data_IF_922758736157
#
_entry.id   IF_922758736157
#
_cell.length_a   1.000
_cell.length_b   1.000
_cell.length_c   1.000
_cell.angle_alpha   90.00
_cell.angle_beta   90.00
_cell.angle_gamma   90.00
#
_symmetry.space_group_name_H-M   'P 1'
#
loop_
_entity.id
_entity.type
_entity.pdbx_description
1 polymer ?
#
# COMPACT_ATOMS: atom_id res chain seq x y z
N UNK A 1 -6.79 5.03 32.35
CA UNK A 1 -7.88 4.26 32.28
C UNK A 1 -7.44 3.63 30.64
N UNK A 2 -6.75 2.69 30.59
CA UNK A 2 -5.96 2.03 29.03
C UNK A 2 -7.11 1.12 28.43
N UNK A 3 -7.87 2.21 27.37
CA UNK A 3 -8.99 1.07 26.36
C UNK A 3 -8.16 1.02 25.49
N UNK A 4 -7.46 -0.27 25.01
CA UNK A 4 -7.07 -0.34 23.69
C UNK A 4 -7.41 -1.39 22.69
N UNK A 5 -8.10 -1.38 21.50
CA UNK A 5 -8.34 -1.50 20.61
C UNK A 5 -7.24 -2.92 19.78
N UNK A 6 -7.87 -3.63 19.73
CA UNK A 6 -7.35 -5.16 19.41
C UNK A 6 -8.34 -5.42 17.44
N UNK A 7 -7.67 -5.91 16.82
CA UNK A 7 -8.72 -6.40 15.76
C UNK A 7 -8.29 -8.24 15.34
N UNK A 8 -9.22 -8.75 15.78
CA UNK A 8 -9.09 -10.09 14.96
C UNK A 8 -9.90 -10.31 14.16
N UNK A 9 -9.79 -10.56 13.03
CA UNK A 9 -11.47 -10.36 11.81
C UNK A 9 -11.79 -9.08 12.31
N UNK A 10 -13.32 -9.12 11.64
CA UNK A 10 -14.03 -8.00 11.65
C UNK A 10 -14.42 -7.77 13.09
N UNK A 11 -13.92 -8.30 14.55
CA UNK A 11 -14.15 -7.82 15.68
C UNK A 11 -12.89 -7.58 16.85
N UNK A 12 -13.45 -6.13 17.63
CA UNK A 12 -12.44 -5.57 18.17
C UNK A 12 -12.39 -6.12 19.70
N UNK A 13 -11.20 -6.12 20.39
CA UNK A 13 -11.06 -6.45 22.12
C UNK A 13 -10.67 -5.34 22.60
N UNK A 14 -11.21 -5.02 23.46
CA UNK A 14 -10.18 -3.77 24.68
C UNK A 14 -10.15 -4.42 26.18
N UNK A 15 -9.48 -4.73 26.94
CA UNK A 15 -8.90 -4.71 28.29
C UNK A 15 -9.58 -3.51 28.89
N UNK A 16 -10.59 -3.08 29.61
CA UNK A 16 -10.78 -1.93 30.48
C UNK A 16 -10.49 -2.17 32.22
N UNK A 17 -9.95 -1.59 32.72
CA UNK A 17 -9.35 -1.47 34.00
C UNK A 17 -10.63 -1.30 34.70
N UNK A 18 -11.48 -0.33 33.96
CA UNK A 18 -12.89 -0.04 34.83
C UNK A 18 -13.72 -1.25 34.96
N UNK A 19 -14.04 -2.47 34.27
CA UNK A 19 -14.77 -3.51 34.97
C UNK A 19 -14.06 -3.73 35.99
N UNK A 20 -12.65 -4.20 36.26
CA UNK A 20 -11.92 -4.00 37.71
C UNK A 20 -12.22 -3.54 38.80
N UNK A 21 -12.20 -1.83 38.16
CA UNK A 21 -12.43 -1.61 39.45
C UNK A 21 -14.18 -1.20 39.80
N UNK A 22 -15.06 -1.69 38.82
CA UNK A 22 -16.05 -1.77 39.28
C UNK A 22 -16.44 -2.91 39.77
N UNK A 23 -15.74 -4.12 39.51
CA UNK A 23 -15.79 -5.48 40.51
C UNK A 23 -15.30 -4.99 42.00
N UNK A 24 -15.01 -4.20 41.61
CA UNK A 24 -13.74 -4.38 43.14
C UNK A 24 -14.81 -3.35 44.23
N UNK A 25 -15.13 -2.23 43.78
CA UNK A 25 -15.76 -1.37 44.32
C UNK A 25 -17.21 -1.90 44.55
N UNK A 26 -18.27 -3.02 44.02
CA UNK A 26 -19.25 -3.13 44.50
C UNK A 26 -19.06 -4.49 45.40
N UNK A 27 -17.54 -4.90 45.65
CA UNK A 27 -17.56 -6.21 46.97
C UNK A 27 -17.06 -5.42 47.94
N UNK A 28 -16.87 -3.67 47.49
CA UNK A 28 -16.20 -3.00 49.22
C UNK A 28 -17.54 -2.08 49.28
N UNK A 29 -18.02 -1.67 48.49
CA UNK A 29 -19.16 -0.85 48.86
C UNK A 29 -20.16 -0.39 47.80
N UNK A 30 -21.75 -0.59 48.03
CA UNK A 30 -22.77 -0.74 47.36
C UNK A 30 -23.29 0.91 47.56
N UNK A 31 -23.38 1.24 46.19
CA UNK A 31 -23.65 2.83 46.75
C UNK A 31 -23.80 3.62 44.99
N UNK A 32 -24.50 4.47 45.30
CA UNK A 32 -24.88 5.51 43.92
C UNK A 32 -23.70 6.48 43.83
N UNK A 33 -22.71 6.62 44.53
CA UNK A 33 -21.40 7.48 44.47
C UNK A 33 -20.53 6.70 43.20
N UNK A 34 -20.56 5.51 43.16
CA UNK A 34 -20.00 4.30 42.19
C UNK A 34 -20.15 4.91 41.11
N UNK A 35 -21.33 5.45 40.75
CA UNK A 35 -21.70 5.58 39.40
C UNK A 35 -21.21 6.73 39.03
N UNK A 36 -21.32 7.76 39.76
CA UNK A 36 -20.71 9.43 40.05
C UNK A 36 -19.43 8.92 39.38
N UNK A 37 -18.63 8.49 39.93
CA UNK A 37 -17.03 7.55 39.99
C UNK A 37 -16.90 7.29 38.78
N UNK A 38 -17.42 6.64 38.36
CA UNK A 38 -17.37 5.43 36.86
C UNK A 38 -17.80 6.74 35.44
N UNK A 39 -19.13 7.76 35.85
CA UNK A 39 -19.22 8.19 35.10
C UNK A 39 -17.81 9.34 34.69
N UNK A 40 -17.47 10.48 36.02
CA UNK A 40 -16.35 10.89 35.59
C UNK A 40 -14.84 10.32 35.37
N UNK A 41 -14.53 9.66 35.88
CA UNK A 41 -13.53 8.77 35.29
C UNK A 41 -13.37 8.65 33.97
N UNK A 42 -14.63 7.98 33.34
CA UNK A 42 -14.57 7.39 31.49
C UNK A 42 -14.67 9.14 31.41
N UNK A 43 -15.69 10.16 31.88
CA UNK A 43 -15.22 11.17 31.29
C UNK A 43 -14.39 12.41 31.19
N UNK A 44 -13.38 11.71 32.07
CA UNK A 44 -11.97 12.42 32.04
C UNK A 44 -10.31 11.66 31.34
N UNK A 45 -11.02 10.39 31.09
CA UNK A 45 -10.18 8.98 30.06
C UNK A 45 -10.74 9.35 28.60
N UNK A 46 -11.50 10.03 28.60
CA UNK A 46 -12.02 10.04 26.93
C UNK A 46 -11.89 11.61 26.89
N UNK A 47 -11.67 12.50 27.64
CA UNK A 47 -11.32 13.74 27.46
C UNK A 47 -9.09 13.92 26.96
N UNK A 48 -8.79 13.13 28.01
CA UNK A 48 -7.26 12.81 27.78
C UNK A 48 -7.33 12.04 26.59
N UNK A 49 -7.96 11.88 26.18
CA UNK A 49 -7.95 11.20 24.69
C UNK A 49 -8.67 11.76 23.51
N UNK A 50 -8.61 13.06 23.66
CA UNK A 50 -9.34 13.59 22.56
C UNK A 50 -10.48 13.02 21.57
N UNK A 51 -11.12 12.17 22.69
CA UNK A 51 -12.65 11.30 21.70
C UNK A 51 -13.41 12.68 21.06
N UNK A 52 -13.99 12.51 19.89
CA UNK A 52 -15.40 12.94 19.50
C UNK A 52 -16.24 13.15 20.53
N UNK A 53 -16.95 14.47 20.47
CA UNK A 53 -17.72 15.22 21.56
C UNK A 53 -18.50 13.85 21.90
N UNK A 54 -19.64 13.63 20.80
CA UNK A 54 -20.65 12.80 20.92
C UNK A 54 -20.90 11.75 21.07
N UNK A 55 -19.37 10.72 20.75
CA UNK A 55 -18.94 9.54 21.36
C UNK A 55 -18.49 9.39 23.20
N UNK A 56 -17.43 10.37 23.56
CA UNK A 56 -17.71 10.89 24.92
C UNK A 56 -19.02 10.51 25.32
N UNK A 57 -20.01 11.33 25.21
CA UNK A 57 -21.22 11.57 25.71
C UNK A 57 -22.13 10.44 25.64
N UNK A 58 -21.95 9.40 24.63
CA UNK A 58 -22.82 8.14 24.43
C UNK A 58 -22.08 7.33 25.64
N UNK A 59 -20.89 7.01 25.53
CA UNK A 59 -20.15 6.10 26.49
C UNK A 59 -20.26 6.62 27.94
N UNK A 60 -20.39 7.94 28.40
CA UNK A 60 -19.90 8.10 29.78
C UNK A 60 -21.79 7.90 30.21
N UNK A 61 -22.60 8.30 29.42
CA UNK A 61 -24.00 7.75 29.79
C UNK A 61 -24.42 5.84 29.71
N UNK A 62 -23.48 5.72 28.82
CA UNK A 62 -23.92 4.09 28.71
C UNK A 62 -23.04 3.24 29.99
N UNK A 63 -21.78 3.77 30.41
CA UNK A 63 -21.11 3.52 31.41
C UNK A 63 -21.92 3.29 32.58
N UNK A 64 -22.13 4.99 32.87
CA UNK A 64 -22.90 5.25 33.78
C UNK A 64 -24.47 4.26 34.23
N UNK A 65 -24.99 4.11 33.04
CA UNK A 65 -26.18 3.14 33.05
C UNK A 65 -26.25 1.90 33.75
N UNK A 66 -25.10 1.13 32.92
CA UNK A 66 -24.38 0.20 33.17
C UNK A 66 -23.92 -0.34 34.61
N UNK A 67 -23.41 0.80 34.87
CA UNK A 67 -22.85 0.78 36.36
C UNK A 67 -23.90 0.99 37.56
N UNK A 68 -25.16 1.76 37.39
CA UNK A 68 -26.23 2.20 38.08
C UNK A 68 -27.34 0.99 38.01
N UNK A 69 -27.45 -0.08 37.06
CA UNK A 69 -27.96 -1.12 36.71
C UNK A 69 -26.99 -2.51 37.88
N UNK A 70 -25.96 -2.44 37.47
CA UNK A 70 -25.36 -3.49 38.27
C UNK A 70 -25.17 -3.38 39.94
N UNK A 71 -25.26 -2.19 40.46
CA UNK A 71 -24.62 -1.48 41.36
C UNK A 71 -26.31 -1.59 42.22
N UNK A 72 -27.51 -1.46 41.76
CA UNK A 72 -28.69 -1.90 41.92
C UNK A 72 -28.93 -3.42 42.65
N UNK A 73 -28.90 -4.39 41.28
CA UNK A 73 -28.72 -5.63 41.39
C UNK A 73 -27.78 -6.67 42.34
N UNK A 74 -26.08 -5.55 42.52
CA UNK A 74 -25.71 -6.46 43.91
C UNK A 74 -25.49 -5.99 45.17
N UNK A 75 -27.03 -4.38 45.27
CA UNK A 75 -27.56 -4.04 46.10
C UNK A 75 -28.27 -4.71 46.80
N UNK A 76 -29.48 -5.10 45.90
CA UNK A 76 -30.91 -6.38 46.47
C UNK A 76 -29.95 -7.61 46.77
N UNK A 77 -29.12 -7.64 45.88
CA UNK A 77 -28.67 -8.93 46.54
C UNK A 77 -27.65 -9.39 48.08
N UNK A 78 -27.85 -8.05 48.88
CA UNK A 78 -27.17 -7.94 49.91
C UNK A 78 -25.50 -7.53 50.36
N UNK A 79 -25.10 -7.84 48.65
CA UNK A 79 -23.38 -7.25 48.96
C UNK A 79 -22.54 -8.74 48.70
N UNK A 80 -21.24 -8.52 48.91
CA UNK A 80 -20.28 -9.36 48.54
C UNK A 80 -20.00 -9.93 47.24
N UNK A 81 -19.44 -10.74 47.51
CA UNK A 81 -18.72 -11.79 45.96
C UNK A 81 -19.81 -12.02 44.98
N UNK A 82 -20.92 -13.32 45.61
CA UNK A 82 -21.47 -13.52 44.73
C UNK A 82 -22.86 -12.36 43.85
N UNK A 83 -23.07 -11.05 44.87
CA UNK A 83 -23.78 -9.68 44.52
C UNK A 83 -23.06 -10.05 43.57
N UNK A 84 -21.46 -9.34 43.95
CA UNK A 84 -21.41 -8.64 42.92
C UNK A 84 -20.81 -8.83 41.63
N UNK A 85 -20.51 -10.39 41.75
CA UNK A 85 -20.51 -11.13 40.40
C UNK A 85 -21.58 -10.87 39.35
N UNK A 86 -23.12 -11.18 40.40
CA UNK A 86 -24.69 -10.74 39.86
C UNK A 86 -24.40 -9.52 38.74
N UNK A 87 -24.06 -8.27 39.62
CA UNK A 87 -24.07 -7.49 39.28
C UNK A 87 -23.23 -6.71 38.37
N UNK A 88 -21.85 -7.57 38.14
CA UNK A 88 -20.54 -7.53 36.82
C UNK A 88 -21.65 -7.82 35.13
N UNK A 89 -22.77 -9.19 35.65
CA UNK A 89 -22.96 -10.00 34.90
C UNK A 89 -24.23 -8.87 34.04
N UNK A 90 -24.80 -8.22 35.17
CA UNK A 90 -26.20 -7.30 34.42
C UNK A 90 -25.14 -6.40 34.01
N UNK A 91 -24.39 -5.76 34.48
CA UNK A 91 -23.02 -4.61 34.05
C UNK A 91 -22.59 -4.61 32.59
N UNK A 92 -22.35 -5.99 32.44
CA UNK A 92 -21.75 -6.47 30.91
C UNK A 92 -22.81 -7.10 29.70
N UNK A 93 -24.37 -7.41 30.38
CA UNK A 93 -25.05 -7.36 29.50
C UNK A 93 -25.71 -6.13 29.17
N UNK A 94 -25.71 -5.21 29.56
CA UNK A 94 -26.09 -4.02 29.59
C UNK A 94 -24.72 -3.34 28.35
N UNK A 95 -23.91 -3.25 29.28
CA UNK A 95 -22.82 -2.55 28.67
C UNK A 95 -22.76 -2.86 26.73
N UNK A 96 -22.63 -4.51 26.92
CA UNK A 96 -22.26 -5.44 25.82
C UNK A 96 -23.75 -4.79 24.93
N UNK A 97 -25.25 -5.04 25.14
CA UNK A 97 -26.59 -4.55 24.79
C UNK A 97 -26.37 -3.51 23.80
N UNK A 98 -25.94 -1.94 24.84
CA UNK A 98 -26.17 -1.02 24.24
C UNK A 98 -25.21 -0.40 22.72
N UNK A 99 -24.08 -1.24 23.15
CA UNK A 99 -22.60 -1.15 22.37
C UNK A 99 -23.34 -1.90 21.18
N UNK A 100 -23.55 -2.90 20.62
CA UNK A 100 -24.28 -3.54 19.77
C UNK A 100 -25.59 -3.07 19.27
N UNK A 101 -26.61 -2.29 20.11
CA UNK A 101 -26.93 -1.72 19.58
C UNK A 101 -26.56 -0.42 18.60
N UNK A 102 -25.87 0.36 19.12
CA UNK A 102 -25.13 1.33 18.42
C UNK A 102 -24.20 1.04 17.27
N UNK A 103 -23.90 -0.35 17.68
CA UNK A 103 -23.08 -0.50 16.36
C UNK A 103 -23.90 -1.22 15.36
N UNK A 104 -25.42 -1.85 15.60
CA UNK A 104 -26.13 -1.97 14.86
C UNK A 104 -26.67 -1.19 13.84
N UNK A 105 -26.87 0.42 14.50
CA UNK A 105 -28.04 1.49 14.22
C UNK A 105 -26.51 2.04 12.86
N UNK A 106 -25.33 2.15 12.98
CA UNK A 106 -24.39 2.92 12.02
C UNK A 106 -23.64 1.53 11.00
N UNK A 107 -24.10 0.48 11.22
CA UNK A 107 -23.22 -0.70 10.21
C UNK A 107 -24.22 -1.46 9.28
N UNK A 108 -25.17 -1.03 9.32
CA UNK A 108 -26.08 -2.14 8.40
C UNK A 108 -26.36 -3.56 8.55
N UNK A 109 -25.85 -4.00 9.52
CA UNK A 109 -25.34 -5.14 10.23
C UNK A 109 -26.55 -5.50 11.37
N UNK A 110 -27.17 -6.65 11.15
CA UNK A 110 -28.47 -7.44 12.16
C UNK A 110 -27.83 -7.62 13.47
N UNK A 111 -28.55 -6.72 14.26
CA UNK A 111 -28.36 -6.56 15.64
C UNK A 111 -28.21 -8.45 16.08
N UNK A 112 -28.94 -9.47 16.26
CA UNK A 112 -29.00 -10.47 16.05
C UNK A 112 -27.78 -11.15 15.85
N UNK A 113 -27.04 -11.00 15.14
CA UNK A 113 -26.11 -11.34 14.41
C UNK A 113 -24.82 -11.09 14.86
N UNK A 114 -24.71 -9.65 15.02
CA UNK A 114 -23.68 -9.19 16.32
C UNK A 114 -24.03 -9.34 17.70
N UNK A 115 -25.12 -9.35 17.91
CA UNK A 115 -25.02 -9.97 19.82
C UNK A 115 -24.42 -11.52 19.74
N UNK A 116 -25.22 -12.13 18.94
CA UNK A 116 -24.82 -13.46 18.91
C UNK A 116 -23.39 -14.17 18.69
N UNK A 117 -23.09 -13.86 17.87
CA UNK A 117 -21.41 -14.12 17.13
C UNK A 117 -20.17 -13.51 18.08
N UNK A 118 -21.02 -12.46 18.74
CA UNK A 118 -19.57 -11.82 19.57
C UNK A 118 -19.78 -12.09 20.98
N UNK A 119 -20.70 -12.59 21.58
CA UNK A 119 -21.21 -12.68 23.00
C UNK A 119 -20.38 -13.57 24.07
N UNK A 120 -20.09 -14.83 23.50
CA UNK A 120 -19.52 -15.75 24.32
C UNK A 120 -17.83 -14.83 24.53
N UNK A 121 -17.60 -14.37 23.64
CA UNK A 121 -16.06 -13.98 23.44
C UNK A 121 -15.78 -12.57 24.11
N UNK A 122 -16.78 -12.04 24.45
CA UNK A 122 -16.95 -10.57 25.02
C UNK A 122 -17.17 -10.96 26.66
N UNK A 123 -17.79 -11.95 26.71
CA UNK A 123 -18.36 -12.85 28.32
C UNK A 123 -17.12 -13.20 28.98
N UNK A 124 -16.36 -14.13 28.02
CA UNK A 124 -14.82 -14.34 28.40
C UNK A 124 -13.90 -13.39 28.65
N UNK A 125 -14.36 -12.30 28.14
CA UNK A 125 -13.32 -11.16 28.47
C UNK A 125 -13.42 -10.51 29.71
N UNK A 126 -15.06 -10.09 29.55
CA UNK A 126 -15.87 -9.96 30.98
C UNK A 126 -15.57 -10.24 31.96
N UNK A 127 -15.51 -11.73 32.31
CA UNK A 127 -15.47 -12.58 33.19
C UNK A 127 -14.08 -12.57 33.49
N UNK A 128 -13.03 -12.41 32.52
CA UNK A 128 -11.43 -12.38 33.05
C UNK A 128 -11.36 -11.05 33.77
N UNK A 129 -11.67 -10.18 33.41
CA UNK A 129 -11.29 -8.82 34.15
C UNK A 129 -12.40 -8.49 35.18
N UNK A 130 -13.64 -9.28 35.13
CA UNK A 130 -14.30 -9.19 36.32
C UNK A 130 -13.54 -10.09 37.72
N UNK A 131 -13.36 -10.92 37.09
CA UNK A 131 -12.40 -11.73 38.32
C UNK A 131 -10.87 -11.27 38.94
N UNK A 132 -10.46 -10.51 38.40
CA UNK A 132 -9.23 -9.77 38.70
C UNK A 132 -9.92 -8.46 39.61
N UNK A 133 -11.26 -8.25 39.86
CA UNK A 133 -11.77 -6.76 40.31
C UNK A 133 -12.65 -7.60 41.34
N UNK A 134 -13.36 -8.54 41.64
CA UNK A 134 -13.67 -9.15 42.35
C UNK A 134 -12.91 -10.07 43.56
N UNK A 135 -11.26 -10.51 42.67
CA UNK A 135 -10.35 -10.94 43.94
C UNK A 135 -9.12 -9.74 44.34
N UNK A 136 -9.56 -8.36 43.91
CA UNK A 136 -8.87 -7.34 44.03
C UNK A 136 -9.82 -6.25 45.51
N UNK A 137 -11.03 -6.67 45.43
CA UNK A 137 -12.16 -6.71 46.09
C UNK A 137 -12.23 -7.65 47.40
N UNK A 138 -12.24 -8.57 47.36
CA UNK A 138 -11.73 -9.69 48.54
C UNK A 138 -10.50 -9.11 49.11
N UNK A 139 -9.05 -9.34 48.49
CA UNK A 139 -8.23 -9.16 49.06
C UNK A 139 -8.37 -7.64 49.74
N UNK A 140 -8.89 -6.86 48.91
CA UNK A 140 -8.91 -5.38 49.83
C UNK A 140 -9.52 -5.18 50.91
N UNK A 141 -10.49 -6.28 51.63
CA UNK A 141 -11.53 -6.52 52.82
C UNK A 141 -11.01 -7.13 53.54
N UNK A 142 -10.39 -8.51 52.88
CA UNK A 142 -9.65 -9.33 53.87
C UNK A 142 -8.70 -9.91 54.27
N UNK A 143 -7.72 -9.16 53.54
CA UNK A 143 -5.99 -9.55 53.18
C UNK A 143 -5.36 -8.38 52.56
N UNK A 144 -5.54 -6.73 53.00
CA UNK A 144 -5.03 -5.64 52.33
C UNK A 144 -3.40 -5.80 51.60
N UNK A 145 -2.59 -6.27 52.65
CA UNK A 145 -1.32 -6.65 51.76
C UNK A 145 -1.38 -7.51 51.14
N UNK A 146 -2.29 -8.53 50.47
CA UNK A 146 -2.16 -9.61 49.05
C UNK A 146 -2.73 -8.39 47.68
N UNK A 147 -2.74 -7.04 47.54
CA UNK A 147 -3.27 -6.55 46.48
C UNK A 147 -1.65 -6.09 46.37
N UNK A 148 -0.46 -6.20 47.35
CA UNK A 148 0.71 -6.10 46.56
C UNK A 148 1.19 -7.14 45.57
N UNK A 149 0.40 -8.09 45.96
CA UNK A 149 0.42 -9.70 45.24
C UNK A 149 0.01 -8.97 44.07
N UNK A 150 -1.26 -8.50 43.63
CA UNK A 150 -2.04 -8.26 42.66
C UNK A 150 -0.80 -7.25 41.51
N UNK A 151 -0.12 -6.17 41.99
CA UNK A 151 0.94 -5.60 41.11
C UNK A 151 1.57 -6.14 40.07
N UNK A 152 2.30 -7.49 40.42
CA UNK A 152 3.06 -7.97 39.34
C UNK A 152 2.05 -8.87 38.38
N UNK A 153 0.49 -9.76 38.46
CA UNK A 153 -0.49 -9.67 37.35
C UNK A 153 -0.64 -8.63 36.61
N UNK A 154 -1.03 -7.50 37.00
CA UNK A 154 -1.26 -6.38 36.58
C UNK A 154 -0.70 -5.85 35.92
N UNK A 155 0.80 -5.83 36.18
CA UNK A 155 1.59 -5.31 35.27
C UNK A 155 2.14 -6.10 33.95
N UNK A 156 1.90 -8.00 34.14
CA UNK A 156 2.41 -8.34 33.22
C UNK A 156 1.06 -8.37 32.38
N UNK A 157 -0.21 -8.11 32.58
CA UNK A 157 -1.71 -8.01 31.81
C UNK A 157 -0.92 -6.62 31.07
N UNK A 158 -0.89 -5.71 31.57
CA UNK A 158 -0.69 -4.37 30.94
C UNK A 158 0.32 -4.40 29.89
N UNK A 159 1.69 -4.73 30.51
CA UNK A 159 2.59 -5.01 29.34
C UNK A 159 2.25 -5.79 28.30
N UNK A 160 1.73 -7.48 27.91
CA UNK A 160 1.31 -8.14 27.19
C UNK A 160 0.31 -7.17 26.58
N UNK A 161 -0.75 -6.48 27.16
CA UNK A 161 -2.01 -5.60 26.57
C UNK A 161 -0.76 -4.59 25.12
N UNK A 162 -0.20 -4.15 25.86
CA UNK A 162 0.55 -2.67 25.55
C UNK A 162 1.73 -3.28 24.14
N UNK A 163 1.85 -4.20 24.46
CA UNK A 163 2.67 -5.28 22.84
C UNK A 163 1.64 -5.55 22.25
N UNK A 164 0.70 -6.18 22.32
CA UNK A 164 -0.20 -6.26 21.50
C UNK A 164 -1.09 -5.25 20.59
N UNK A 165 -0.97 -4.00 21.30
CA UNK A 165 -1.69 -2.94 20.75
C UNK A 165 -0.76 -2.08 19.91
N UNK A 166 0.56 -2.30 20.14
CA UNK A 166 1.55 -1.98 19.35
C UNK A 166 1.46 -2.63 17.82
N UNK A 167 1.81 -3.95 18.18
CA UNK A 167 1.55 -5.16 17.15
C UNK A 167 0.03 -5.34 15.92
N UNK A 168 -0.66 -4.62 16.86
CA UNK A 168 -2.31 -4.04 15.82
C UNK A 168 -2.14 -3.01 15.15
N UNK A 169 -1.83 -2.01 15.91
CA UNK A 169 -1.60 -1.05 15.28
C UNK A 169 -0.62 -1.33 13.92
N UNK A 170 0.66 -1.78 14.03
CA UNK A 170 1.38 -1.83 13.02
C UNK A 170 0.65 -2.85 11.99
N UNK A 171 0.21 -3.52 12.79
CA UNK A 171 -0.75 -5.05 11.43
C UNK A 171 -1.39 -3.94 10.70
N UNK A 172 -2.48 -3.34 11.25
CA UNK A 172 -3.41 -2.74 10.47
C UNK A 172 -3.02 -1.46 9.78
N UNK A 173 -1.67 -0.55 9.99
CA UNK A 173 -0.54 0.09 9.19
C UNK A 173 -0.47 -0.77 8.00
N UNK A 174 0.45 -2.10 8.29
CA UNK A 174 0.67 -3.04 7.02
C UNK A 174 -0.76 -3.43 6.38
N UNK A 175 -1.94 -3.65 6.93
CA UNK A 175 -2.89 -4.47 5.57
C UNK A 175 -3.19 -2.62 5.05
N UNK A 176 -3.25 -1.62 5.64
CA UNK A 176 -3.23 -0.76 4.99
C UNK A 176 -2.57 -0.14 3.85
N UNK A 177 -1.23 -0.74 3.78
CA UNK A 177 -0.10 -0.20 3.14
C UNK A 177 -0.31 -1.16 1.89
N UNK A 178 -0.86 -2.55 2.48
CA UNK A 178 -1.26 -3.65 1.42
C UNK A 178 -2.51 -3.70 0.98
N UNK A 179 -3.50 -3.08 1.43
CA UNK A 179 -4.77 -2.80 0.34
C UNK A 179 -4.58 -1.02 -0.70
N UNK A 180 -3.36 -0.14 0.18
CA UNK A 180 -2.74 0.24 -0.86
C UNK A 180 -3.01 -0.28 -2.07
N UNK A 181 -1.63 -1.41 -1.94
CA UNK A 181 -0.97 -1.72 -3.26
C UNK A 181 -2.08 -2.56 -3.61
N UNK A 182 -2.58 -3.61 -3.45
CA UNK A 182 -3.76 -4.16 -3.84
C UNK A 182 -4.92 -3.36 -4.39
N UNK A 183 -5.26 -2.23 -4.14
CA UNK A 183 -6.34 -1.20 -4.99
C UNK A 183 -5.61 -0.36 -6.50
N UNK A 184 -4.45 -0.41 -6.04
CA UNK A 184 -3.28 0.07 -7.14
C UNK A 184 -2.30 -1.31 -7.58
N UNK A 185 -2.77 -2.39 -8.02
CA UNK A 185 -2.11 -3.66 -8.42
C UNK A 185 -1.93 -3.20 -10.05
N UNK A 186 -1.09 -2.45 -10.42
CA UNK A 186 -1.38 -1.21 -11.54
C UNK A 186 -0.04 -0.91 -11.52
N UNK A 187 1.17 -0.89 -11.59
CA UNK A 187 2.08 -0.93 -12.08
C UNK A 187 3.34 0.53 -11.94
N UNK A 188 3.64 1.12 -10.57
CA UNK A 188 4.35 1.99 -11.13
C UNK A 188 5.81 2.25 -9.88
N UNK A 189 6.81 2.04 -10.10
CA UNK A 189 8.01 1.81 -8.90
C UNK A 189 7.81 3.47 -8.22
N UNK A 190 6.84 4.52 -8.92
CA UNK A 190 6.84 5.78 -8.31
C UNK A 190 5.88 5.87 -6.89
N UNK A 191 4.23 4.70 -6.94
CA UNK A 191 3.77 4.49 -6.14
C UNK A 191 4.62 3.41 -4.97
N UNK A 192 5.12 2.65 -5.24
CA UNK A 192 5.83 1.83 -4.28
C UNK A 192 7.37 2.87 -3.32
N UNK A 193 7.23 3.93 -4.10
CA UNK A 193 8.57 4.85 -3.75
C UNK A 193 7.65 5.73 -2.17
N UNK A 194 6.50 6.42 -2.91
CA UNK A 194 5.65 7.44 -2.26
C UNK A 194 4.84 6.27 -0.71
N UNK A 195 4.87 5.06 -1.11
CA UNK A 195 4.33 4.34 -0.20
C UNK A 195 5.47 4.17 1.10
N UNK A 196 7.14 4.25 0.65
CA UNK A 196 7.76 4.02 1.57
C UNK A 196 8.08 5.37 1.71
N UNK A 197 7.99 6.64 1.49
CA UNK A 197 8.31 8.13 2.01
C UNK A 197 7.07 8.52 3.45
N UNK A 198 6.03 7.78 2.52
CA UNK A 198 4.96 7.98 3.94
C UNK A 198 4.75 7.11 4.99
N UNK A 199 5.38 5.85 4.69
CA UNK A 199 5.49 4.93 5.72
C UNK A 199 6.81 5.11 6.52
N UNK A 200 7.90 5.98 6.40
CA UNK A 200 9.08 6.28 6.91
C UNK A 200 8.26 7.19 8.01
N UNK A 201 7.61 8.35 7.70
CA UNK A 201 7.24 9.98 7.97
C UNK A 201 6.18 9.13 8.95
N UNK A 202 5.24 8.69 8.81
CA UNK A 202 4.68 8.03 9.82
C UNK A 202 5.35 7.08 11.15
N UNK A 203 5.96 6.04 11.07
CA UNK A 203 6.95 5.67 11.43
C UNK A 203 7.88 6.28 12.47
N UNK A 204 8.06 7.33 11.77
CA UNK A 204 9.59 7.70 12.72
C UNK A 204 8.82 9.44 13.17
N UNK A 205 7.74 9.34 13.15
CA UNK A 205 6.68 10.34 14.47
C UNK A 205 6.84 11.95 13.52
N UNK A 206 6.51 11.56 12.04
CA UNK A 206 6.31 13.20 11.25
C UNK A 206 7.60 13.63 11.41
N UNK A 207 8.32 12.93 11.04
CA UNK A 207 9.98 13.01 10.44
C UNK A 207 9.73 13.64 8.94
N UNK A 208 10.35 14.61 8.41
CA UNK A 208 10.91 15.10 6.95
C UNK A 208 11.48 13.95 6.67
N UNK A 209 10.93 13.03 5.35
CA UNK A 209 11.25 12.07 4.75
C UNK A 209 11.47 12.86 3.26
N UNK A 210 12.97 12.19 2.61
CA UNK A 210 13.71 12.58 1.74
C UNK A 210 13.97 11.17 0.75
N UNK A 211 13.45 10.76 -0.13
CA UNK A 211 13.93 9.41 -0.46
C UNK A 211 14.46 9.71 -1.73
N UNK A 212 15.61 9.18 -2.06
CA UNK A 212 16.27 9.31 -3.79
C UNK A 212 16.11 7.84 -4.18
N UNK A 213 15.12 7.74 -5.26
CA UNK A 213 15.11 6.14 -6.12
C UNK A 213 16.05 6.77 -7.34
N UNK A 214 16.45 5.20 -7.77
CA UNK A 214 17.07 4.89 -9.07
C UNK A 214 16.20 4.27 -10.07
N UNK A 215 15.40 4.87 -10.41
CA UNK A 215 14.75 4.37 -11.01
C UNK A 215 15.51 4.18 -12.71
N UNK A 216 14.23 3.64 -13.85
CA UNK A 216 14.94 2.95 -15.10
C UNK A 216 15.57 4.30 -15.76
N UNK A 217 14.51 5.33 -15.51
CA UNK A 217 14.90 6.29 -16.56
C UNK A 217 15.26 7.83 -15.98
N UNK A 218 16.76 6.99 -14.86
CA UNK A 218 17.08 8.16 -13.63
C UNK A 218 16.59 8.56 -12.80
N UNK A 219 17.21 9.36 -12.06
CA UNK A 219 16.81 9.33 -10.60
C UNK A 219 15.54 10.02 -10.44
N UNK A 220 14.63 9.39 -9.50
CA UNK A 220 13.65 10.62 -8.84
C UNK A 220 14.00 11.10 -7.35
N UNK A 221 14.03 11.62 -6.64
CA UNK A 221 13.65 12.69 -5.49
C UNK A 221 12.17 12.36 -4.95
N UNK A 222 11.73 12.15 -3.99
CA UNK A 222 10.69 12.23 -3.47
C UNK A 222 10.90 12.36 -2.14
N UNK A 223 10.32 13.89 -2.01
CA UNK A 223 10.18 14.42 -0.34
C UNK A 223 8.97 14.55 0.07
N UNK A 224 8.21 14.27 1.57
CA UNK A 224 7.02 14.00 1.92
C UNK A 224 7.44 14.09 3.65
N UNK A 225 5.73 14.63 4.64
CA UNK A 225 5.95 14.42 5.95
C UNK A 225 4.55 13.15 5.99
N UNK A 226 3.89 13.07 7.41
CA UNK A 226 2.95 12.36 7.71
C UNK A 226 1.66 13.11 7.01
N UNK A 227 1.52 14.45 6.94
CA UNK A 227 0.51 14.99 6.43
C UNK A 227 -0.55 15.42 5.22
N UNK A 228 0.75 15.00 4.01
CA UNK A 228 0.41 15.35 2.99
C UNK A 228 0.53 13.83 1.81
N UNK A 229 0.36 14.08 0.71
CA UNK A 229 1.19 12.78 -0.63
C UNK A 229 2.80 13.58 -1.00
N UNK A 230 3.56 12.63 -1.02
CA UNK A 230 5.31 12.60 -1.62
C UNK A 230 4.73 13.71 -2.42
N UNK A 231 5.95 14.84 -2.52
CA UNK A 231 6.28 15.40 -4.03
C UNK A 231 7.36 14.61 -4.34
N UNK A 232 7.39 14.67 -5.89
CA UNK A 232 8.06 13.93 -6.77
C UNK A 232 8.39 14.64 -7.86
N UNK A 233 9.35 14.56 -7.98
CA UNK A 233 11.21 15.50 -8.54
C UNK A 233 12.22 14.53 -9.18
N UNK A 234 11.60 14.55 -11.37
CA UNK A 234 13.10 14.20 -11.42
C UNK A 234 14.24 14.93 -11.25
N UNK A 235 15.31 14.23 -10.53
CA UNK A 235 16.23 14.94 -10.55
C UNK A 235 17.61 14.32 -11.29
N UNK A 236 18.94 14.93 -11.51
CA UNK A 236 19.86 14.66 -12.43
C UNK A 236 20.93 13.42 -11.49
N UNK A 237 22.26 13.15 -11.57
CA UNK A 237 22.65 11.67 -11.17
C UNK A 237 23.35 12.76 -10.16
N UNK A 238 23.33 13.69 -10.24
CA UNK A 238 24.62 14.89 -9.10
C UNK A 238 23.88 14.58 -7.79
N UNK A 239 22.44 14.34 -7.78
CA UNK A 239 22.14 13.80 -6.23
C UNK A 239 22.48 13.12 -5.44
N UNK A 240 23.39 11.77 -6.34
CA UNK A 240 23.97 10.99 -5.63
C UNK A 240 25.53 11.50 -5.13
N UNK A 241 25.90 12.51 -5.23
CA UNK A 241 26.86 13.31 -4.98
C UNK A 241 26.58 14.26 -3.62
N UNK A 242 25.73 14.30 -2.80
CA UNK A 242 24.95 14.77 -2.20
C UNK A 242 25.70 14.56 -0.96
N UNK A 243 26.09 15.19 -0.27
CA UNK A 243 27.11 15.14 1.06
C UNK A 243 26.21 13.50 2.43
N UNK A 244 24.68 14.27 2.28
CA UNK A 244 23.88 13.08 2.85
C UNK A 244 24.01 11.43 2.29
N UNK A 245 23.90 11.29 1.07
CA UNK A 245 23.28 10.04 0.21
C UNK A 245 24.93 9.65 0.29
N UNK A 246 26.02 9.88 0.15
CA UNK A 246 27.16 9.51 0.17
C UNK A 246 27.77 8.88 1.73
N UNK A 247 26.95 9.60 2.55
CA UNK A 247 27.10 9.14 3.78
C UNK A 247 26.41 8.31 4.50
N UNK A 248 25.21 7.95 3.58
CA UNK A 248 24.41 6.62 3.58
C UNK A 248 24.45 5.43 3.29
N UNK A 249 25.15 5.70 1.77
CA UNK A 249 25.80 4.55 0.93
C UNK A 249 26.99 4.29 1.76
N UNK A 250 28.30 4.98 2.36
CA UNK A 250 28.98 4.66 3.24
C UNK A 250 28.95 3.55 4.51
N UNK A 251 27.50 3.89 5.15
CA UNK A 251 27.17 3.49 6.39
C UNK A 251 26.52 1.95 6.36
N UNK A 252 26.34 1.97 4.75
CA UNK A 252 25.55 0.36 4.45
C UNK A 252 24.75 -0.23 5.85
N UNK A 253 23.96 0.28 6.56
CA UNK A 253 23.32 -0.07 7.89
C UNK A 253 22.46 1.12 8.15
N UNK A 254 21.04 0.59 8.84
CA UNK A 254 20.21 2.45 9.23
C UNK A 254 21.29 2.94 10.46
N UNK A 255 21.23 4.29 10.36
CA UNK A 255 22.61 5.08 11.05
C UNK A 255 21.51 6.60 11.47
N UNK A 256 21.42 6.66 12.78
CA UNK A 256 21.44 7.80 13.13
C UNK A 256 22.23 8.67 13.54
N UNK A 257 22.20 10.39 13.34
CA UNK A 257 23.20 10.74 13.23
C UNK A 257 22.43 12.42 13.69
N UNK A 258 22.85 13.54 13.70
CA UNK A 258 22.70 15.31 13.44
C UNK A 258 23.13 15.92 12.45
N UNK A 259 22.78 16.43 11.91
CA UNK A 259 23.13 17.36 10.20
C UNK A 259 22.73 18.57 10.59
N UNK A 260 23.73 19.64 11.11
CA UNK A 260 23.50 21.12 11.20
C UNK A 260 22.35 21.49 12.13
N UNK A 261 22.40 20.26 13.09
CA UNK A 261 21.65 20.72 14.75
C UNK A 261 20.29 19.68 14.31
N UNK A 262 19.94 19.18 13.33
CA UNK A 262 18.97 18.14 12.76
C UNK A 262 19.05 16.74 13.61
N UNK A 263 18.11 16.36 14.09
CA UNK A 263 18.44 14.60 14.11
C UNK A 263 18.31 14.09 12.68
N UNK A 264 18.59 13.12 12.42
CA UNK A 264 18.55 12.38 11.25
C UNK A 264 18.44 10.60 11.33
N UNK A 265 17.87 10.04 10.34
CA UNK A 265 18.04 8.48 9.90
C UNK A 265 18.02 8.32 8.69
N UNK A 266 19.27 7.55 8.53
CA UNK A 266 20.05 7.63 6.59
C UNK A 266 19.97 5.79 6.51
N UNK A 267 19.39 5.81 5.44
CA UNK A 267 19.15 4.26 5.77
C UNK A 267 19.64 3.90 3.50
N UNK A 268 20.17 2.89 3.07
CA UNK A 268 20.10 2.77 1.98
C UNK A 268 19.18 1.21 1.18
N UNK A 269 18.42 1.09 0.91
CA UNK A 269 17.61 0.38 0.65
C UNK A 269 17.94 -0.48 -1.31
N UNK A 270 18.02 -2.11 -0.77
CA UNK A 270 18.99 -2.86 -1.77
C UNK A 270 19.85 -3.14 -1.43
N UNK A 271 20.67 -3.92 -2.18
CA UNK A 271 22.29 -3.99 -2.18
C UNK A 271 22.82 -3.11 -1.81
N UNK A 272 23.98 -2.84 -1.12
CA UNK A 272 24.92 -1.98 -0.52
C UNK A 272 25.98 -1.85 -1.83
N UNK A 273 26.28 -2.82 -2.97
CA UNK A 273 26.85 -2.35 -3.89
C UNK A 273 26.19 -2.07 -5.31
N UNK A 274 24.80 -2.13 -5.04
CA UNK A 274 23.66 -1.87 -5.93
C UNK A 274 22.06 -1.64 -5.51
N UNK A 275 22.74 -0.27 -4.96
CA UNK A 275 21.41 0.61 -4.35
C UNK A 275 20.10 0.62 -5.02
N UNK A 276 19.10 0.48 -4.39
CA UNK A 276 17.87 0.65 -5.26
C UNK A 276 17.39 2.53 -4.94
N UNK A 277 17.44 2.51 -3.65
CA UNK A 277 16.93 3.88 -3.48
C UNK A 277 17.59 4.27 -1.77
N UNK A 278 18.09 5.42 -1.33
CA UNK A 278 18.53 5.89 -0.72
C UNK A 278 17.44 6.75 0.49
N UNK A 279 17.58 6.38 1.42
CA UNK A 279 16.20 7.31 2.19
C UNK A 279 16.98 8.01 3.68
N UNK A 280 16.38 9.44 4.10
CA UNK A 280 16.68 10.22 4.67
C UNK A 280 15.29 10.45 5.59
N UNK A 281 15.46 10.26 7.08
CA UNK A 281 14.34 10.82 7.21
C UNK A 281 15.37 11.75 8.86
N UNK A 282 14.36 13.08 8.56
CA UNK A 282 14.88 14.06 9.31
C UNK A 282 13.91 14.60 10.59
N UNK A 283 13.87 15.09 11.74
CA UNK A 283 13.28 15.98 12.30
C UNK A 283 13.60 17.62 12.58
N UNK A 284 12.94 18.30 13.48
CA UNK A 284 12.66 19.50 12.95
C UNK A 284 14.69 20.24 14.07
N UNK A 285 15.14 21.10 14.25
CA UNK A 285 16.35 21.64 15.25
C UNK A 285 15.94 21.51 16.35
N UNK A 286 16.52 20.80 17.43
CA UNK A 286 16.66 20.85 18.42
C UNK A 286 15.29 19.15 18.77
N UNK A 287 14.72 18.76 17.63
CA UNK A 287 14.29 17.61 18.01
C UNK A 287 14.86 16.54 18.55
N UNK A 288 14.26 15.81 19.28
CA UNK A 288 14.51 14.47 19.74
C UNK A 288 15.09 13.63 18.88
N UNK A 289 16.20 12.89 19.77
CA UNK A 289 17.18 12.20 19.09
C UNK A 289 16.30 10.86 18.66
N UNK A 290 16.44 10.02 17.71
CA UNK A 290 15.88 8.88 16.94
C UNK A 290 16.19 7.89 18.35
N UNK A 291 15.20 7.38 18.99
CA UNK A 291 15.56 6.27 20.00
C UNK A 291 16.36 4.96 19.15
N UNK A 292 16.51 3.65 20.03
CA UNK A 292 16.73 2.36 19.71
C UNK A 292 15.31 1.69 19.05
N UNK A 293 14.05 2.08 19.39
CA UNK A 293 12.85 1.30 18.56
C UNK A 293 12.60 1.86 17.64
N UNK A 294 12.40 3.25 17.08
CA UNK A 294 12.80 4.03 15.78
C UNK A 294 13.95 3.82 14.85
N UNK A 295 14.96 3.15 15.26
CA UNK A 295 15.72 2.59 14.59
C UNK A 295 15.93 1.03 14.55
N UNK A 296 15.23 0.42 14.95
CA UNK A 296 14.22 -1.10 14.32
C UNK A 296 13.48 -0.95 13.62
N UNK A 297 12.53 -0.27 14.15
CA UNK A 297 11.66 0.13 12.69
C UNK A 297 12.05 0.69 11.85
N UNK A 298 12.96 1.28 11.41
CA UNK A 298 13.24 2.16 10.43
C UNK A 298 14.27 0.71 9.77
N UNK A 299 14.66 -0.16 10.51
CA UNK A 299 15.33 -1.42 9.82
C UNK A 299 14.59 -2.40 9.35
N UNK A 300 13.55 -2.95 9.96
CA UNK A 300 12.11 -3.16 9.25
C UNK A 300 11.44 -2.88 8.43
N UNK A 301 11.24 -1.41 8.27
CA UNK A 301 10.98 -0.97 6.79
C UNK A 301 11.89 -0.83 6.07
N UNK A 302 12.77 -0.80 5.98
CA UNK A 302 13.70 -0.91 4.92
C UNK A 302 13.70 -2.06 4.30
N UNK A 303 13.68 -3.30 5.38
CA UNK A 303 13.89 -4.63 4.67
C UNK A 303 12.50 -5.06 3.89
N UNK A 304 11.45 -4.73 4.21
CA UNK A 304 10.11 -4.78 3.53
C UNK A 304 10.11 -3.54 2.47
N UNK A 305 10.48 -2.32 2.24
CA UNK A 305 10.67 -0.90 1.44
C UNK A 305 11.76 -1.95 -0.08
N UNK A 306 12.67 -2.66 0.10
CA UNK A 306 13.50 -3.49 -0.45
C UNK A 306 12.53 -4.60 -1.10
N UNK A 307 11.67 -5.18 -0.42
CA UNK A 307 11.07 -6.30 -0.99
C UNK A 307 10.00 -5.34 -2.26
N UNK A 308 9.89 -4.67 -2.08
CA UNK A 308 8.41 -3.06 -2.34
C UNK A 308 8.57 -2.62 -3.82
N UNK A 309 10.56 -2.04 -3.79
CA UNK A 309 10.94 -1.54 -5.03
C UNK A 309 11.61 -2.70 -5.70
N UNK A 310 12.32 -3.84 -5.58
CA UNK A 310 12.73 -4.47 -6.38
C UNK A 310 12.31 -5.57 -7.31
N UNK A 311 10.37 -5.75 -7.05
CA UNK A 311 9.40 -6.33 -7.31
C UNK A 311 8.92 -5.26 -8.62
N UNK A 312 8.93 -3.79 -8.06
CA UNK A 312 8.36 -2.54 -9.03
C UNK A 312 9.86 -3.03 -9.82
N UNK A 313 10.95 -2.43 -9.38
CA UNK A 313 11.83 -2.57 -10.64
C UNK A 313 11.98 -3.49 -11.64
N UNK A 314 12.09 -4.63 -11.08
CA UNK A 314 11.84 -5.52 -11.87
C UNK A 314 10.80 -5.86 -13.04
N UNK A 315 9.46 -5.28 -12.67
CA UNK A 315 8.29 -5.03 -13.47
C UNK A 315 8.57 -4.02 -14.61
N UNK A 316 9.46 -3.07 -14.04
CA UNK A 316 9.59 -1.59 -15.00
C UNK A 316 10.57 -2.04 -16.07
N UNK A 317 11.73 -2.93 -15.87
CA UNK A 317 12.43 -3.33 -16.44
C UNK A 317 11.66 -4.45 -17.88
N UNK A 318 11.52 -5.34 -17.21
CA UNK A 318 10.52 -6.71 -18.23
C UNK A 318 9.65 -5.54 -18.55
N UNK A 319 8.77 -4.44 -18.55
CA UNK A 319 8.04 -4.09 -19.68
C UNK A 319 8.79 -3.09 -20.63
N UNK A 320 10.06 -2.91 -20.10
CA UNK A 320 10.96 -1.93 -20.86
C UNK A 320 11.74 -2.73 -22.14
N UNK A 321 11.76 -3.68 -21.73
CA UNK A 321 12.37 -5.11 -22.28
C UNK A 321 11.32 -5.94 -23.31
N UNK A 322 9.86 -6.08 -22.54
CA UNK A 322 9.04 -6.26 -23.95
C UNK A 322 8.34 -5.34 -24.78
N UNK A 323 8.93 -3.66 -24.55
CA UNK A 323 8.19 -3.03 -25.59
C UNK A 323 9.26 -2.47 -26.63
N UNK A 324 10.66 -3.00 -26.41
CA UNK A 324 11.90 -3.28 -27.33
C UNK A 324 11.62 -4.06 -28.51
N UNK A 325 11.23 -5.59 -27.23
CA UNK A 325 10.98 -6.51 -28.01
C UNK A 325 9.62 -6.43 -29.19
N UNK A 326 9.09 -5.93 -28.66
CA UNK A 326 7.72 -5.72 -29.65
C UNK A 326 8.23 -4.53 -30.91
N UNK A 327 8.69 -3.65 -30.66
CA UNK A 327 9.20 -2.59 -31.51
C UNK A 327 10.29 -3.69 -32.69
N UNK A 328 11.13 -4.40 -32.03
CA UNK A 328 11.84 -5.26 -32.73
C UNK A 328 11.09 -6.07 -33.95
N UNK A 329 10.02 -6.38 -33.16
CA UNK A 329 8.96 -7.47 -34.00
C UNK A 329 8.42 -6.88 -35.20
N UNK A 330 7.72 -5.69 -34.87
CA UNK A 330 7.12 -4.78 -36.31
C UNK A 330 7.99 -4.29 -36.91
N UNK A 331 9.24 -3.95 -37.01
CA UNK A 331 10.56 -3.95 -37.73
C UNK A 331 10.88 -4.85 -38.40
N UNK A 332 10.95 -6.28 -38.08
CA UNK A 332 11.11 -7.77 -38.43
C UNK A 332 9.85 -7.82 -39.36
N UNK A 333 8.75 -7.55 -38.94
CA UNK A 333 7.76 -8.14 -40.18
C UNK A 333 7.74 -6.92 -41.17
N UNK A 334 7.87 -5.78 -40.61
CA UNK A 334 8.09 -4.93 -42.06
C UNK A 334 9.17 -4.93 -42.89
N UNK A 335 10.50 -6.01 -42.31
CA UNK A 335 11.16 -5.72 -43.80
C UNK A 335 11.01 -7.54 -43.69
N UNK A 336 10.66 -8.28 -43.33
CA UNK A 336 9.08 -9.52 -43.85
C UNK A 336 8.68 -9.49 -45.13
N UNK A 337 7.62 -8.28 -45.13
CA UNK A 337 6.45 -7.70 -45.88
C UNK A 337 7.57 -7.46 -47.15
N UNK A 338 8.36 -6.62 -46.70
CA UNK A 338 9.01 -5.84 -48.40
C UNK A 338 9.68 -6.75 -48.74
N UNK A 339 10.66 -7.72 -48.46
CA UNK A 339 11.11 -9.12 -49.17
C UNK A 339 10.01 -9.71 -49.72
N UNK A 340 8.72 -9.91 -49.13
CA UNK A 340 7.92 -10.59 -49.94
C UNK A 340 7.01 -9.92 -51.03
N UNK A 341 7.00 -8.89 -51.03
CA UNK A 341 6.38 -7.83 -52.59
C UNK A 341 7.23 -7.63 -53.18
N UNK A 342 9.22 -7.52 -53.18
CA UNK A 342 10.34 -6.80 -54.04
C UNK A 342 10.41 -8.84 -54.56
N UNK A 343 10.58 -9.79 -53.69
CA UNK A 343 10.71 -11.12 -54.20
C UNK A 343 10.47 -11.64 -55.83
N UNK A 344 9.13 -11.49 -56.25
CA UNK A 344 8.72 -12.10 -57.58
C UNK A 344 9.04 -10.98 -58.79
N UNK A 345 9.25 -9.89 -58.76
CA UNK A 345 9.90 -8.82 -59.22
C UNK A 345 11.41 -9.03 -59.42
N UNK A 346 11.95 -9.34 -58.98
CA UNK A 346 13.58 -9.79 -58.53
C UNK A 346 13.59 -10.75 -59.28
N UNK A 347 12.90 -12.28 -58.87
CA UNK A 347 13.03 -13.06 -60.21
C UNK A 347 12.68 -13.19 -61.74
N UNK A 348 11.88 -12.01 -61.85
CA UNK A 348 11.45 -12.05 -63.42
C UNK A 348 12.51 -11.16 -63.79
N UNK A 349 13.24 -10.32 -63.15
CA UNK A 349 14.23 -9.49 -63.81
C UNK A 349 15.08 -10.48 -63.93
N UNK A 350 15.80 -11.47 -63.00
CA UNK A 350 16.80 -12.16 -63.44
C UNK A 350 16.72 -13.43 -64.67
N UNK A 351 15.55 -13.77 -64.71
CA UNK A 351 15.20 -14.92 -65.67
C UNK A 351 15.11 -14.32 -66.81
N UNK A 352 14.12 -12.90 -67.33
CA UNK A 352 14.82 -11.97 -68.48
C UNK A 352 15.47 -11.50 -69.12
N UNK A 353 16.64 -11.45 -67.37
CA UNK A 353 18.00 -10.69 -67.64
C UNK A 353 18.91 -12.37 -68.51
N UNK A 354 18.60 -13.43 -67.95
CA UNK A 354 19.35 -14.92 -68.48
C UNK A 354 18.90 -15.17 -69.59
N UNK A 355 17.39 -14.65 -70.36
CA UNK A 355 16.52 -14.80 -71.65
C UNK A 355 17.44 -14.02 -72.61
N UNK A 356 17.17 -12.39 -72.07
CA UNK A 356 17.95 -11.47 -73.08
C UNK A 356 19.21 -11.91 -73.14
N UNK A 357 20.10 -12.44 -72.46
CA UNK A 357 21.54 -13.23 -72.82
C UNK A 357 21.62 -14.04 -73.49
N UNK A 358 20.50 -14.52 -73.34
CA UNK A 358 20.60 -15.86 -74.56
C UNK A 358 20.07 -15.55 -75.98
N UNK A 359 19.36 -14.68 -76.16
CA UNK A 359 18.87 -14.33 -77.06
C UNK A 359 19.61 -13.43 -77.89
N UNK A 360 20.64 -12.56 -77.06
CA UNK A 360 21.46 -11.71 -77.88
C UNK A 360 22.91 -12.62 -78.40
N UNK A 361 22.42 -13.90 -78.26
CA UNK A 361 23.54 -15.01 -78.45
C UNK A 361 23.67 -15.55 -80.00
N UNK A 362 22.46 -15.46 -80.00
CA UNK A 362 21.89 -15.97 -81.21
C UNK A 362 21.28 -15.44 -82.01
N UNK A 363 20.84 -15.54 -83.39
CA UNK A 363 20.49 -14.96 -84.64
C UNK A 363 18.70 -14.55 -84.47
N UNK A 364 18.53 -14.87 -82.84
CA UNK A 364 16.91 -14.41 -83.17
C UNK A 364 16.59 -12.81 -83.21
N UNK A 365 14.99 -12.76 -83.55
CA UNK A 365 14.62 -11.70 -84.08
C UNK A 365 14.18 -10.63 -83.24
N UNK A 366 14.41 -9.22 -83.74
CA UNK A 366 14.67 -7.97 -83.03
C UNK A 366 14.02 -7.80 -82.48
N UNK A 367 12.49 -8.53 -82.55
CA UNK A 367 11.16 -8.00 -81.79
C UNK A 367 11.24 -8.73 -80.56
N UNK A 368 11.64 -10.90 -80.71
CA UNK A 368 11.20 -10.83 -79.46
C UNK A 368 12.20 -10.06 -78.10
N UNK A 369 13.87 -9.77 -78.46
CA UNK A 369 14.43 -8.73 -77.81
C UNK A 369 13.76 -7.57 -77.24
N UNK A 370 12.99 -6.99 -78.01
CA UNK A 370 11.45 -5.82 -77.45
C UNK A 370 10.80 -6.09 -76.67
N UNK A 371 10.30 -7.54 -76.88
CA UNK A 371 9.21 -7.69 -75.96
C UNK A 371 9.57 -7.94 -74.11
N UNK A 372 10.77 -9.00 -74.34
CA UNK A 372 11.74 -9.23 -73.01
C UNK A 372 12.12 -7.72 -71.87
N UNK A 373 12.53 -7.33 -73.13
CA UNK A 373 12.99 -5.57 -72.55
C UNK A 373 11.47 -5.28 -71.56
N UNK A 374 10.35 -5.03 -72.63
CA UNK A 374 9.24 -4.75 -71.92
C UNK A 374 8.97 -4.91 -70.39
N UNK A 375 8.97 -6.53 -70.66
CA UNK A 375 8.94 -7.60 -69.42
C UNK A 375 10.09 -6.96 -67.95
N UNK A 376 11.18 -6.46 -68.50
CA UNK A 376 11.88 -6.19 -67.56
C UNK A 376 11.60 -4.83 -67.45
N UNK A 377 11.04 -3.54 -68.24
CA UNK A 377 10.77 -2.90 -67.83
C UNK A 377 9.74 -2.59 -66.98
N UNK A 378 8.35 -3.29 -66.90
CA UNK A 378 7.15 -4.16 -65.93
C UNK A 378 7.56 -4.35 -64.98
N UNK A 379 8.75 -5.29 -64.71
CA UNK A 379 9.28 -5.39 -63.60
C UNK A 379 10.00 -4.64 -62.61
N UNK A 380 10.53 -4.03 -62.94
CA UNK A 380 11.00 -2.60 -62.35
C UNK A 380 10.61 -1.43 -61.83
N UNK A 381 9.19 -1.45 -62.76
CA UNK A 381 8.38 -0.10 -62.21
C UNK A 381 7.82 -0.62 -61.43
N UNK A 382 7.21 -2.35 -61.25
CA UNK A 382 6.82 -2.98 -59.59
C UNK A 382 7.69 -3.11 -58.75
N UNK A 383 8.87 -3.26 -58.92
CA UNK A 383 10.09 -3.10 -57.89
C UNK A 383 9.89 -1.75 -57.10
N UNK A 384 10.51 -0.51 -57.76
CA UNK A 384 10.13 1.05 -57.77
C UNK A 384 8.58 1.30 -56.95
N UNK A 385 7.62 0.82 -57.17
CA UNK A 385 6.73 1.01 -56.40
C UNK A 385 6.37 0.58 -55.49
N UNK A 386 7.08 -0.86 -55.26
CA UNK A 386 6.82 -1.66 -53.70
C UNK A 386 8.10 -0.68 -52.71
N UNK A 387 9.11 -0.72 -53.18
CA UNK A 387 10.14 0.23 -52.60
C UNK A 387 9.65 1.85 -52.15
N UNK A 388 8.60 2.30 -52.97
CA UNK A 388 8.62 3.73 -52.80
C UNK A 388 6.96 3.76 -51.66
N UNK A 389 6.49 2.25 -51.76
CA UNK A 389 4.83 2.48 -50.72
C UNK A 389 6.22 1.73 -49.45
N UNK A 390 7.31 1.33 -49.24
CA UNK A 390 7.88 0.75 -48.19
C UNK A 390 8.44 2.60 -47.48
N UNK A 391 8.97 2.95 -48.14
CA UNK A 391 9.61 4.42 -47.57
C UNK A 391 8.50 5.37 -46.76
N UNK A 392 7.09 5.52 -47.50
CA UNK A 392 5.99 6.40 -46.89
C UNK A 392 5.10 5.43 -46.28
N UNK A 393 5.57 4.80 -45.24
CA UNK A 393 4.47 4.21 -44.12
C UNK A 393 3.07 4.84 -43.66
N UNK A 394 2.39 6.11 -43.99
CA UNK A 394 1.85 6.97 -43.70
C UNK A 394 0.70 7.22 -44.99
N UNK A 395 0.86 6.43 -45.83
CA UNK A 395 -0.12 6.29 -47.09
C UNK A 395 -0.81 4.87 -46.80
N UNK A 396 -0.02 3.92 -46.21
CA UNK A 396 -1.13 2.77 -45.03
C UNK A 396 -2.09 3.12 -44.38
N UNK A 397 -2.53 4.42 -43.96
CA UNK A 397 -3.34 4.91 -42.69
C UNK A 397 -4.80 5.10 -43.74
N UNK A 398 -5.77 4.26 -43.82
CA UNK A 398 -7.16 4.68 -43.84
C UNK A 398 -7.69 6.31 -43.40
N UNK A 399 -7.11 7.24 -43.97
CA UNK A 399 -8.28 8.56 -43.08
C UNK A 399 -9.89 7.73 -43.24
N UNK A 400 -10.32 8.14 -41.93
CA UNK A 400 -11.88 7.74 -41.39
C UNK A 400 -12.62 8.86 -42.53
N UNK A 401 -13.32 7.94 -43.30
CA UNK A 401 -14.39 8.54 -45.01
C UNK A 401 -13.46 8.99 -46.14
N UNK A 402 -13.66 8.11 -47.16
CA UNK A 402 -14.69 7.96 -48.30
C UNK A 402 -13.83 6.98 -49.21
N UNK A 403 -14.95 6.09 -49.80
CA UNK A 403 -14.84 5.59 -51.02
C UNK A 403 -15.60 6.30 -51.87
N UNK A 404 -15.09 6.99 -52.81
CA UNK A 404 -15.67 5.68 -53.73
C UNK A 404 -14.17 5.33 -55.08
N UNK A 405 -13.78 4.01 -55.40
CA UNK A 405 -13.30 3.04 -56.29
C UNK A 405 -13.00 4.79 -57.76
N UNK A 406 -12.00 4.80 -58.21
CA UNK A 406 -11.62 4.87 -59.37
C UNK A 406 -10.57 3.74 -60.21
N UNK A 407 -10.79 3.55 -61.13
CA UNK A 407 -9.84 2.41 -62.19
C UNK A 407 -9.11 2.52 -62.23
N UNK A 408 -8.12 1.59 -62.27
CA UNK A 408 -6.55 1.19 -62.71
C UNK A 408 -6.08 2.09 -63.32
N UNK A 409 -5.19 2.85 -63.35
CA UNK A 409 -4.53 4.12 -64.53
C UNK A 409 -3.17 2.95 -64.27
N UNK A 410 -2.89 2.06 -65.63
CA UNK A 410 -1.53 1.99 -66.09
C UNK A 410 -0.72 2.99 -66.09
N UNK A 411 0.93 2.98 -65.76
CA UNK A 411 1.61 3.76 -65.31
C UNK A 411 3.03 3.68 -66.79
N UNK A 412 2.94 4.04 -67.74
CA UNK A 412 3.92 3.73 -68.39
C UNK A 412 5.41 5.25 -68.04
N UNK A 413 6.19 5.18 -68.60
CA UNK A 413 7.43 6.34 -68.33
C UNK A 413 7.18 7.31 -69.55
N UNK A 414 6.23 7.51 -70.08
CA UNK A 414 6.07 8.88 -70.74
C UNK A 414 4.78 9.75 -70.35
N UNK A 415 3.97 9.07 -69.41
CA UNK A 415 3.18 9.77 -68.82
C UNK A 415 1.76 9.75 -68.57
N UNK A 416 0.54 9.68 -68.13
CA UNK A 416 -1.01 9.29 -68.28
C UNK A 416 -1.69 9.41 -69.33
N UNK A 417 -2.23 8.07 -70.10
CA UNK A 417 -3.23 8.58 -71.44
C UNK A 417 -4.36 8.92 -70.67
N UNK A 418 -5.04 10.02 -71.32
CA UNK A 418 -6.68 10.09 -70.78
C UNK A 418 -7.28 9.44 -70.74
#
# INVERSE_FOLDING_TARGET
MAVVHLQFGSQRWSFSLTEGAIGASLVLATGGWVVVAVAVGVGIAQAVRRQPRRKQQFNVAQFAAATALGQLVAGELGGGIAAAGAGLSVFWAVNYGLTAIAVSATSQASLRSLVLSSAPLSALHAAGNSSLGLLAGFLARDAPLGLLGLIVPLALLWSSYDQQTRRAAEARLFAELARGQERETGRSSDVSAQVVVTAAARLLGGAEVELVLLAADGPVRYTGDDSGAPERRRVSADVFDEPWVLRALGDRDVVAGRDGGRPYVGAVLGDPDAPLAVLRAQRRVDGATFDRHELRMARVLVGQAEAWLSVADLAARSRAASERADVAGEAAKALSDLGSATAPALLVLRESADRLARLAASAGGVNDIVEELHLVERAVASLLGAIALAAEPDLLRPSPGTLPTRPGTDWTTTGVLR
#
